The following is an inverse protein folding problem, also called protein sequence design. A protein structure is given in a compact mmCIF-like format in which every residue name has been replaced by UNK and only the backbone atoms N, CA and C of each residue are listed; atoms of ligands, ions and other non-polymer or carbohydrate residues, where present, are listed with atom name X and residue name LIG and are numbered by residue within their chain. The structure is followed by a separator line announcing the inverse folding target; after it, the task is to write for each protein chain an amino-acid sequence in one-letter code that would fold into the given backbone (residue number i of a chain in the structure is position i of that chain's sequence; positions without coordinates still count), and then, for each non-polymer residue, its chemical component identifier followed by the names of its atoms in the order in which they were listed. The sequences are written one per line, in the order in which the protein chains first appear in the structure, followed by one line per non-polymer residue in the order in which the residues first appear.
data_IF_127768215566
#
_entry.id   IF_127768215566
#
_cell.length_a   1.000
_cell.length_b   1.000
_cell.length_c   1.000
_cell.angle_alpha   90.00
_cell.angle_beta   90.00
_cell.angle_gamma   90.00
#
_symmetry.space_group_name_H-M   'P 1'
#
loop_
_entity.id
_entity.type
_entity.pdbx_description
1 polymer ?
#
# COMPACT_ATOMS: atom_id res chain seq x y z
N UNK A 1 12.18 -11.91 18.30
CA UNK A 1 10.82 -12.84 17.96
C UNK A 1 9.65 -12.03 17.39
N UNK A 2 9.17 -12.38 16.14
CA UNK A 2 7.57 -12.07 15.61
C UNK A 2 6.89 -12.35 16.59
N UNK A 3 6.23 -11.25 16.42
CA UNK A 3 4.63 -11.47 17.19
C UNK A 3 3.63 -11.70 16.41
N UNK A 4 2.27 -12.07 16.46
CA UNK A 4 1.15 -11.87 15.80
C UNK A 4 1.02 -10.48 15.38
N UNK A 5 0.72 -10.88 14.05
CA UNK A 5 0.71 -8.97 13.69
C UNK A 5 -0.84 -9.18 12.90
N UNK A 6 -1.71 -7.89 12.81
CA UNK A 6 -2.84 -7.53 12.07
C UNK A 6 -2.53 -6.30 11.33
N UNK A 7 -2.53 -6.42 10.15
CA UNK A 7 -2.71 -5.46 8.84
C UNK A 7 -4.05 -5.64 8.81
N UNK A 8 -4.51 -4.08 8.39
CA UNK A 8 -5.34 -3.08 7.57
C UNK A 8 -4.20 -2.73 6.34
N UNK A 9 -5.48 -3.05 5.34
CA UNK A 9 -4.12 -2.40 4.17
C UNK A 9 -5.26 -2.14 2.95
N UNK A 10 -5.06 -0.89 2.24
CA UNK A 10 -5.54 -0.58 1.40
C UNK A 10 -4.68 0.12 0.29
N UNK A 11 -5.14 1.34 -0.72
CA UNK A 11 -4.18 1.47 -1.82
C UNK A 11 -5.43 2.38 -2.70
N UNK A 12 -4.55 3.50 -3.31
CA UNK A 12 -5.37 4.23 -4.61
C UNK A 12 -6.60 5.12 -3.78
N UNK A 13 -5.90 5.86 -2.78
CA UNK A 13 -7.36 6.91 -2.11
C UNK A 13 -7.58 7.76 -2.58
N UNK A 14 -7.26 8.21 -3.72
CA UNK A 14 -6.59 9.41 -4.78
C UNK A 14 -7.65 10.68 -3.87
N UNK A 15 -6.59 11.05 -2.60
CA UNK A 15 -7.36 11.61 -1.52
C UNK A 15 -8.85 11.54 -0.72
N UNK A 16 -9.86 10.67 -1.45
CA UNK A 16 -10.69 10.22 -0.30
C UNK A 16 -10.84 9.12 0.68
N UNK A 17 -10.13 10.43 2.22
CA UNK A 17 -10.47 9.76 2.93
C UNK A 17 -11.41 9.52 4.14
N UNK A 18 -12.64 10.20 3.51
CA UNK A 18 -13.71 9.94 4.71
C UNK A 18 -14.48 8.33 4.93
N UNK A 19 -14.53 7.92 3.27
CA UNK A 19 -14.93 6.69 3.46
C UNK A 19 -14.55 5.86 3.20
N UNK A 20 -13.25 5.71 4.03
CA UNK A 20 -12.28 4.43 4.08
C UNK A 20 -12.58 3.85 5.43
N UNK A 21 -12.87 2.93 6.02
CA UNK A 21 -13.25 1.92 7.33
C UNK A 21 -12.42 1.62 7.68
N UNK A 22 -11.46 2.02 8.38
CA UNK A 22 -10.05 1.64 8.56
C UNK A 22 -10.58 0.25 10.07
N UNK A 23 -10.17 -0.98 10.69
CA UNK A 23 -10.65 -1.26 11.73
C UNK A 23 -9.82 -1.17 12.46
N UNK A 24 -9.77 -1.27 13.86
CA UNK A 24 -8.83 -1.41 15.04
C UNK A 24 -7.58 -2.33 14.77
N UNK A 25 -6.26 -2.45 14.50
CA UNK A 25 -5.44 -3.31 13.82
C UNK A 25 -3.81 -2.65 14.28
N UNK A 26 -2.82 -3.31 14.52
CA UNK A 26 -1.68 -3.15 14.09
C UNK A 26 -0.62 -2.05 13.16
N UNK A 27 -1.10 -2.47 12.67
CA UNK A 27 -0.63 -1.44 10.98
C UNK A 27 -1.56 -1.24 10.43
N UNK A 28 -1.96 0.08 9.90
CA UNK A 28 -2.19 0.12 8.40
C UNK A 28 -1.33 0.16 7.06
N UNK A 29 -1.33 -0.39 6.51
CA UNK A 29 -0.52 0.06 5.12
C UNK A 29 -1.04 0.63 3.95
N UNK A 30 -0.54 1.62 3.13
CA UNK A 30 -1.31 2.35 2.07
C UNK A 30 -0.14 2.53 0.66
N UNK A 31 -0.67 1.47 -0.27
CA UNK A 31 0.29 0.74 -1.38
C UNK A 31 0.11 1.98 -2.22
N UNK A 32 0.59 3.06 -2.24
CA UNK A 32 0.41 4.15 -3.19
C UNK A 32 -0.79 5.08 -3.56
N UNK A 33 -0.57 6.11 -4.46
CA UNK A 33 -1.63 6.89 -5.25
C UNK A 33 -2.57 7.50 -3.95
N UNK A 34 -2.23 8.41 -3.07
CA UNK A 34 -2.55 8.60 -1.87
C UNK A 34 -3.06 9.73 -2.03
N UNK A 35 -2.44 10.44 -2.94
CA UNK A 35 -2.60 11.77 -3.26
C UNK A 35 -3.81 12.07 -4.14
N UNK A 36 -4.85 13.97 -4.04
CA UNK A 36 -5.89 14.01 -4.99
C UNK A 36 -5.16 14.14 -6.07
N UNK A 37 -6.09 13.85 -7.63
CA UNK A 37 -6.02 13.43 -8.60
C UNK A 37 -5.81 15.04 -9.50
N UNK A 38 -6.31 15.82 -8.96
CA UNK A 38 -5.98 16.94 -9.55
C UNK A 38 -5.27 17.99 -9.19
N UNK A 39 -4.44 17.62 -8.27
CA UNK A 39 -3.27 18.32 -7.70
C UNK A 39 -1.38 18.22 -7.98
N UNK A 40 -1.84 17.63 -9.37
CA UNK A 40 -0.46 17.22 -10.12
C UNK A 40 0.02 18.04 -10.15
N UNK A 41 0.37 19.52 -10.44
CA UNK A 41 1.30 20.62 -10.82
C UNK A 41 1.18 22.31 -9.97
N UNK A 42 0.39 21.77 -8.56
CA UNK A 42 0.82 22.67 -7.55
C UNK A 42 1.34 22.55 -6.20
N UNK A 43 2.75 22.45 -5.94
CA UNK A 43 3.27 21.95 -4.57
C UNK A 43 2.68 22.71 -3.97
N UNK A 44 2.32 23.77 -3.40
CA UNK A 44 2.04 24.35 -2.50
C UNK A 44 0.52 23.95 -2.17
N UNK A 45 -0.52 23.46 -3.69
CA UNK A 45 -1.79 23.03 -2.47
C UNK A 45 -1.67 21.64 -2.04
N UNK A 46 -0.55 20.74 -2.27
CA UNK A 46 -0.63 19.38 -2.23
C UNK A 46 -0.19 19.51 -0.82
N UNK A 47 1.26 19.97 -0.54
CA UNK A 47 1.97 20.34 0.97
C UNK A 47 0.88 20.92 1.48
N UNK A 48 -0.48 21.49 1.42
CA UNK A 48 -1.32 21.68 2.57
C UNK A 48 -2.20 20.67 2.51
N UNK A 49 -2.38 20.00 1.53
CA UNK A 49 -3.30 19.04 1.47
C UNK A 49 -2.73 17.81 2.46
N UNK A 50 -1.49 17.70 2.07
CA UNK A 50 -1.23 16.91 3.41
C UNK A 50 -0.64 17.29 4.67
N UNK A 51 -0.25 18.40 4.85
CA UNK A 51 -0.44 19.00 6.49
C UNK A 51 -1.99 19.15 7.37
N UNK A 52 -3.18 19.64 6.28
CA UNK A 52 -4.11 19.68 7.01
C UNK A 52 -4.77 18.58 6.77
N UNK A 53 -4.80 17.61 5.85
CA UNK A 53 -5.93 16.70 5.58
C UNK A 53 -5.27 14.95 5.85
N UNK A 54 -4.53 14.85 5.16
CA UNK A 54 -3.64 13.44 5.21
C UNK A 54 -2.81 13.10 6.67
N UNK A 55 -2.34 14.15 6.91
CA UNK A 55 -1.44 13.55 8.42
C UNK A 55 -2.36 13.26 9.49
N UNK A 56 -3.36 14.66 9.59
CA UNK A 56 -4.48 14.18 10.92
C UNK A 56 -5.49 13.27 10.56
N UNK A 57 -5.80 12.81 9.42
CA UNK A 57 -6.56 11.65 9.27
C UNK A 57 -5.79 10.23 9.73
N UNK A 58 -4.13 10.15 9.20
CA UNK A 58 -3.58 9.29 9.54
C UNK A 58 -3.16 9.35 11.12
N UNK A 59 -3.26 10.14 11.84
CA UNK A 59 -2.49 10.14 13.23
C UNK A 59 -4.41 10.11 13.98
N UNK A 60 -5.35 10.65 13.61
CA UNK A 60 -6.78 9.93 13.88
C UNK A 60 -7.07 8.37 13.52
N UNK A 61 -6.42 7.50 12.96
CA UNK A 61 -7.08 6.35 12.54
C UNK A 61 -6.75 5.29 13.73
N UNK A 62 -7.58 4.00 13.98
CA UNK A 62 -7.39 2.70 15.27
C UNK A 62 -6.42 1.86 14.90
N UNK A 63 -5.16 2.79 14.61
CA UNK A 63 -4.24 1.53 14.32
C UNK A 63 -2.90 2.43 15.26
N UNK A 64 -1.69 1.36 15.36
CA UNK A 64 -0.52 1.60 16.78
C UNK A 64 0.40 2.39 15.14
N UNK A 65 0.24 1.89 13.78
CA UNK A 65 1.16 2.47 12.56
C UNK A 65 0.45 2.78 11.26
N UNK A 66 0.50 3.34 10.69
CA UNK A 66 0.56 3.87 9.08
C UNK A 66 1.86 3.73 8.61
N UNK A 67 1.60 2.77 7.42
CA UNK A 67 2.91 2.69 7.07
C UNK A 67 2.56 2.52 5.41
N UNK A 68 3.04 3.88 4.57
CA UNK A 68 2.77 4.14 2.82
C UNK A 68 3.26 4.34 2.41
N UNK A 69 3.82 3.79 1.14
CA UNK A 69 4.73 4.23 -0.20
C UNK A 69 3.90 5.33 -0.63
N UNK A 70 4.07 6.11 -1.67
CA UNK A 70 3.79 6.83 -2.92
C UNK A 70 3.60 5.77 -3.96
N UNK A 71 3.05 6.20 -4.98
CA UNK A 71 2.62 6.06 -6.50
C UNK A 71 2.69 6.35 -7.55
N UNK A 72 2.04 6.06 -8.89
CA UNK A 72 2.57 7.67 -9.94
C UNK A 72 1.84 8.25 -9.70
N UNK A 73 0.58 8.28 -9.20
CA UNK A 73 0.21 9.88 -9.06
C UNK A 73 0.35 10.82 -7.77
N UNK A 74 1.68 10.26 -7.55
CA UNK A 74 2.36 11.12 -6.17
C UNK A 74 3.39 12.22 -6.46
N UNK A 75 3.16 12.62 -7.44
CA UNK A 75 4.65 13.66 -8.30
C UNK A 75 5.49 14.37 -7.29
N UNK A 76 4.78 14.72 -6.66
CA UNK A 76 5.34 15.33 -5.35
C UNK A 76 6.71 14.53 -4.83
N UNK A 77 6.10 13.28 -4.15
CA UNK A 77 7.69 12.39 -3.50
C UNK A 77 8.91 12.19 -4.22
N UNK A 78 8.88 12.71 -5.53
CA UNK A 78 9.97 12.14 -6.34
C UNK A 78 10.68 13.18 -6.52
N UNK A 79 10.28 14.68 -5.90
CA UNK A 79 11.21 15.82 -5.66
C UNK A 79 12.29 15.25 -4.00
N UNK A 80 13.59 15.70 -4.55
CA UNK A 80 15.00 15.45 -3.51
C UNK A 80 14.76 16.19 -2.17
N UNK A 81 13.54 17.22 -2.18
CA UNK A 81 13.21 18.06 -0.87
C UNK A 81 12.06 17.42 0.19
N UNK A 82 11.42 16.59 -0.63
CA UNK A 82 9.65 15.65 -0.34
C UNK A 82 10.01 15.38 1.07
N UNK A 83 11.42 14.76 1.12
CA UNK A 83 11.37 13.23 2.47
C UNK A 83 11.44 14.33 3.45
N UNK A 84 12.68 15.45 3.16
CA UNK A 84 13.30 15.60 4.32
C UNK A 84 12.09 16.76 4.65
N UNK A 85 11.33 17.74 3.98
CA UNK A 85 9.85 18.05 4.35
C UNK A 85 9.24 17.74 5.00
N UNK A 86 8.48 16.51 4.16
CA UNK A 86 7.73 15.20 4.98
C UNK A 86 7.91 15.04 6.56
N UNK A 87 9.23 14.53 6.71
CA UNK A 87 9.93 14.28 8.57
C UNK A 87 10.13 15.40 8.66
N UNK A 88 10.05 16.71 8.25
CA UNK A 88 9.69 18.07 9.24
C UNK A 88 8.33 18.41 9.89
N UNK A 89 7.39 17.65 8.91
CA UNK A 89 5.92 18.01 8.83
C UNK A 89 5.86 16.76 10.10
N UNK A 90 6.27 15.62 10.05
CA UNK A 90 6.00 14.35 11.04
C UNK A 90 6.61 14.43 12.48
N UNK A 91 7.98 15.41 12.70
CA UNK A 91 8.03 15.86 13.89
C UNK A 91 7.28 17.10 14.52
N UNK A 92 6.75 17.82 13.68
CA UNK A 92 5.59 18.79 14.22
C UNK A 92 4.42 17.99 14.78
N UNK A 93 4.15 17.19 14.14
CA UNK A 93 2.90 16.12 14.41
C UNK A 93 2.92 15.15 15.88
N UNK A 94 4.42 14.65 16.28
CA UNK A 94 4.58 13.82 17.43
C UNK A 94 4.76 15.22 18.37
N UNK A 95 5.26 16.11 17.77
CA UNK A 95 5.28 17.17 19.49
C UNK A 95 3.98 17.60 19.63
N UNK A 96 2.80 18.18 18.78
CA UNK A 96 1.42 18.03 19.45
C UNK A 96 0.65 16.82 19.70
N UNK A 97 0.34 15.70 18.74
CA UNK A 97 0.09 14.46 19.34
C UNK A 97 1.11 13.29 19.68
N UNK A 98 1.68 13.60 20.56
CA UNK A 98 2.69 12.18 21.53
C UNK A 98 1.79 11.09 21.53
N UNK A 99 2.21 10.21 20.53
CA UNK A 99 1.58 9.18 20.35
C UNK A 99 2.85 7.89 21.63
N UNK A 100 2.34 7.32 22.19
CA UNK A 100 3.14 6.04 23.18
C UNK A 100 3.09 5.07 22.55
N UNK A 101 4.04 4.32 22.74
CA UNK A 101 3.94 3.26 22.27
C UNK A 101 3.96 2.01 23.40
N UNK A 102 3.88 0.99 23.68
CA UNK A 102 3.20 -0.29 24.96
C UNK A 102 4.62 0.42 25.93
N UNK A 103 5.71 0.62 26.11
CA UNK A 103 6.21 0.83 27.01
C UNK A 103 5.96 2.41 27.04
N UNK A 104 4.75 2.98 26.87
CA UNK A 104 4.98 4.50 27.08
C UNK A 104 5.87 5.21 26.33
N UNK A 105 6.66 5.25 25.95
CA UNK A 105 8.35 5.96 24.95
C UNK A 105 7.60 6.61 23.97
N UNK A 106 7.64 7.88 23.25
CA UNK A 106 7.49 8.88 21.98
C UNK A 106 7.57 7.50 20.89
N UNK A 107 6.36 7.42 20.06
CA UNK A 107 6.33 6.36 19.10
C UNK A 107 6.10 7.21 17.61
N UNK A 108 6.50 7.08 16.63
CA UNK A 108 6.39 7.65 15.67
C UNK A 108 5.34 7.08 14.58
N UNK A 109 3.79 7.04 14.56
CA UNK A 109 2.82 6.54 14.12
C UNK A 109 2.52 6.02 12.58
N UNK A 110 3.08 7.21 11.66
CA UNK A 110 3.03 7.27 10.65
C UNK A 110 4.66 7.29 9.95
N UNK A 111 5.00 6.23 9.02
CA UNK A 111 6.36 5.61 8.25
C UNK A 111 6.26 6.18 7.31
N UNK A 112 6.64 6.77 6.46
CA UNK A 112 6.63 6.78 4.79
C UNK A 112 8.19 6.31 4.37
N UNK A 113 7.75 5.18 3.08
CA UNK A 113 8.58 4.41 2.83
C UNK A 113 8.83 4.36 1.34
N UNK A 114 10.37 4.87 0.95
CA UNK A 114 10.16 4.63 -0.40
C UNK A 114 11.91 4.05 -0.74
N UNK A 115 11.62 2.79 -0.98
CA UNK A 115 13.31 1.96 -1.26
C UNK A 115 13.74 1.97 0.20
N UNK A 116 12.64 1.59 1.21
CA UNK A 116 14.07 1.55 2.14
C UNK A 116 12.78 0.48 3.35
N UNK A 117 13.94 -0.23 3.99
CA UNK A 117 13.21 -0.68 5.32
C UNK A 117 12.57 -0.52 6.56
N UNK A 118 11.45 -1.21 7.16
CA UNK A 118 11.35 -0.74 8.73
C UNK A 118 10.63 -2.05 9.48
N UNK A 119 11.42 -2.13 10.44
CA UNK A 119 10.63 -3.08 11.13
C UNK A 119 9.61 -3.12 12.62
N UNK A 120 8.59 -3.53 12.72
CA UNK A 120 7.38 -3.59 13.55
C UNK A 120 7.30 -4.72 14.07
N UNK A 121 7.70 -5.16 15.37
CA UNK A 121 6.90 -6.40 15.92
C UNK A 121 7.70 -7.57 15.30
N UNK A 122 9.20 -7.46 14.78
CA UNK A 122 9.85 -8.24 14.01
C UNK A 122 9.95 -8.33 13.07
N UNK A 123 8.66 -7.65 12.09
CA UNK A 123 8.53 -8.13 10.95
C UNK A 123 9.09 -7.13 10.25
N UNK A 124 9.70 -7.17 8.92
CA UNK A 124 10.29 -6.00 7.95
C UNK A 124 9.82 -5.86 6.85
N UNK A 125 8.93 -4.60 6.71
CA UNK A 125 8.31 -3.82 5.69
C UNK A 125 9.22 -3.50 4.63
N UNK A 126 9.09 -3.45 3.58
CA UNK A 126 10.15 -2.89 2.55
C UNK A 126 8.64 -2.43 1.88
N UNK A 127 9.22 -0.65 1.18
CA UNK A 127 8.45 -0.13 0.48
C UNK A 127 8.76 0.56 -0.83
N UNK A 128 8.50 -0.77 -2.31
CA UNK A 128 8.82 -0.25 -3.55
C UNK A 128 7.66 0.63 -4.21
N UNK A 129 7.88 1.48 -4.67
CA UNK A 129 6.83 2.76 -5.35
C UNK A 129 6.77 2.53 -6.57
N UNK A 130 7.20 1.56 -7.66
CA UNK A 130 7.49 1.42 -8.70
C UNK A 130 6.26 1.21 -9.11
N UNK A 131 6.06 1.82 -10.84
CA UNK A 131 4.98 1.58 -11.66
C UNK A 131 5.80 1.24 -12.83
N UNK A 132 5.04 0.26 -13.90
CA UNK A 132 5.07 0.06 -15.00
C UNK A 132 4.90 1.31 -16.11
N UNK A 133 4.27 2.46 -15.55
CA UNK A 133 3.54 3.06 -16.58
C UNK A 133 4.32 4.48 -16.99
N UNK A 134 4.58 4.66 -18.09
CA UNK A 134 6.07 5.35 -18.93
C UNK A 134 5.51 6.39 -18.52
N UNK A 135 6.63 7.93 -17.78
CA UNK A 135 6.25 9.14 -17.95
C UNK A 135 5.50 9.41 -16.78
N UNK A 136 5.50 8.61 -15.96
CA UNK A 136 4.37 9.22 -14.67
C UNK A 136 5.68 8.21 -13.33
N UNK A 137 4.88 9.60 -11.98
CA UNK A 137 5.72 9.52 -10.81
C UNK A 137 6.63 7.86 -11.07
N UNK A 138 7.64 7.81 -10.09
CA UNK A 138 8.30 6.29 -9.52
C UNK A 138 8.22 4.77 -10.90
N UNK A 139 8.21 5.75 -12.47
CA UNK A 139 7.98 4.95 -13.82
C UNK A 139 9.94 4.19 -13.23
N UNK A 140 9.46 2.56 -13.57
CA UNK A 140 10.57 1.74 -13.72
C UNK A 140 11.42 2.22 -15.14
N UNK A 141 10.74 2.86 -15.86
CA UNK A 141 11.63 2.89 -17.03
C UNK A 141 11.93 1.70 -17.95
N UNK A 142 11.22 0.26 -17.82
CA UNK A 142 11.72 -1.03 -18.32
C UNK A 142 13.05 -1.19 -17.85
N UNK A 143 13.25 -0.95 -16.78
CA UNK A 143 14.79 -1.73 -15.12
C UNK A 143 13.86 -2.13 -14.83
N UNK A 144 13.59 -3.36 -14.38
CA UNK A 144 13.03 -4.56 -13.37
C UNK A 144 14.26 -4.33 -12.47
N UNK A 145 15.21 -4.11 -12.26
CA UNK A 145 16.04 -4.20 -11.11
C UNK A 145 15.24 -2.68 -10.03
N UNK A 146 14.64 -2.00 -10.33
CA UNK A 146 13.62 -1.34 -9.22
C UNK A 146 12.76 -1.86 -8.79
N UNK A 147 12.29 -3.22 -9.01
CA UNK A 147 12.06 -4.30 -8.37
C UNK A 147 12.16 -4.70 -7.06
N UNK A 148 13.84 -4.93 -7.42
CA UNK A 148 14.58 -5.52 -6.45
C UNK A 148 14.25 -5.82 -4.84
N UNK A 149 14.38 -6.60 -4.22
CA UNK A 149 13.78 -6.51 -2.62
C UNK A 149 15.06 -7.14 -1.71
N UNK A 150 14.96 -5.99 -0.58
CA UNK A 150 15.86 -6.77 0.17
C UNK A 150 15.77 -8.05 0.68
N UNK A 151 17.19 -8.47 1.00
CA UNK A 151 16.67 -9.95 1.67
C UNK A 151 16.25 -9.99 2.81
N UNK A 152 15.33 -10.95 3.78
CA UNK A 152 14.75 -10.52 4.52
C UNK A 152 13.60 -9.78 4.82
N UNK A 153 12.63 -8.91 3.64
CA UNK A 153 11.68 -8.91 3.75
C UNK A 153 10.39 -9.90 4.00
N UNK A 154 9.53 -9.29 4.84
CA UNK A 154 8.61 -10.50 5.33
C UNK A 154 7.44 -9.75 4.60
N UNK A 155 7.49 -8.12 4.34
CA UNK A 155 5.88 -7.59 4.11
C UNK A 155 6.37 -6.76 2.86
N UNK A 156 5.82 -6.98 1.65
CA UNK A 156 6.41 -5.76 0.52
C UNK A 156 5.27 -5.15 0.46
N UNK A 157 4.85 -4.07 0.06
CA UNK A 157 4.44 -2.51 -0.23
C UNK A 157 5.09 -2.63 -1.43
N UNK A 158 4.18 -2.48 -2.38
CA UNK A 158 4.46 -2.42 -4.10
C UNK A 158 3.50 -1.48 -4.40
N UNK A 159 3.88 -0.44 -5.67
CA UNK A 159 2.50 0.23 -6.32
C UNK A 159 1.91 -0.21 -6.95
N UNK A 160 2.86 -1.15 -8.02
CA UNK A 160 2.69 -1.55 -9.04
C UNK A 160 1.65 -3.42 -8.64
N UNK A 161 1.04 -3.24 -9.42
CA UNK A 161 0.09 -4.75 -9.29
C UNK A 161 1.05 -6.13 -10.35
N UNK A 162 1.36 -7.15 -9.72
CA UNK A 162 1.98 -8.01 -10.72
C UNK A 162 1.03 -8.60 -11.72
N UNK A 163 1.44 -9.30 -12.80
CA UNK A 163 0.97 -9.78 -13.58
C UNK A 163 0.64 -11.73 -13.50
N UNK A 164 0.00 -11.19 -12.23
CA UNK A 164 -0.35 -13.11 -11.83
C UNK A 164 -1.64 -12.83 -11.30
N UNK A 165 -2.48 -13.95 -11.25
CA UNK A 165 -3.81 -14.23 -11.26
C UNK A 165 -5.18 -13.16 -11.65
N UNK A 166 -4.72 -12.41 -12.24
CA UNK A 166 -5.72 -11.08 -12.73
C UNK A 166 -5.17 -10.20 -11.84
N UNK A 167 -4.40 -9.96 -11.02
CA UNK A 167 -4.27 -8.87 -9.90
C UNK A 167 -4.14 -7.62 -10.81
N UNK A 168 -3.42 -7.44 -11.72
CA UNK A 168 -3.04 -6.50 -12.76
C UNK A 168 -4.22 -6.36 -13.57
N UNK A 169 -5.04 -7.43 -13.96
CA UNK A 169 -6.24 -6.99 -15.07
C UNK A 169 -7.39 -5.97 -15.16
N UNK A 170 -7.31 -4.88 -15.83
CA UNK A 170 -8.27 -3.86 -15.63
C UNK A 170 -9.06 -4.75 -16.20
N UNK A 171 -10.84 -4.33 -16.06
CA UNK A 171 -11.99 -4.28 -16.40
C UNK A 171 -12.64 -3.10 -16.91
N UNK A 172 -12.83 -2.93 -18.22
CA UNK A 172 -13.55 -2.01 -18.86
C UNK A 172 -14.64 -2.18 -18.97
N UNK A 173 -16.11 -0.92 -19.17
CA UNK A 173 -17.33 -1.51 -19.67
C UNK A 173 -17.58 -1.91 -21.51
N UNK A 174 -18.03 -2.80 -21.08
CA UNK A 174 -18.58 -3.60 -22.80
C UNK A 174 -17.63 -5.07 -22.69
N UNK A 175 -17.59 -5.34 -21.89
CA UNK A 175 -16.48 -6.59 -21.30
C UNK A 175 -15.31 -6.88 -22.17
N UNK A 176 -14.86 -5.52 -22.14
CA UNK A 176 -12.97 -5.74 -22.48
C UNK A 176 -12.49 -5.86 -21.17
N UNK A 177 -11.10 -6.43 -21.24
CA UNK A 177 -10.27 -6.72 -20.37
C UNK A 177 -9.13 -6.61 -21.25
N UNK A 178 -8.07 -6.07 -20.10
CA UNK A 178 -6.45 -5.47 -20.38
C UNK A 178 -5.48 -5.91 -19.03
N UNK A 179 -4.55 -6.73 -19.04
CA UNK A 179 -3.90 -6.88 -18.22
C UNK A 179 -2.77 -5.82 -18.86
N UNK A 180 -2.63 -5.21 -17.09
CA UNK A 180 -1.36 -4.28 -16.75
C UNK A 180 -0.32 -4.79 -15.83
N UNK A 181 -0.27 -6.01 -15.38
CA UNK A 181 0.54 -6.09 -14.86
C UNK A 181 1.73 -6.55 -15.09
N UNK A 182 2.27 -6.55 -13.75
CA UNK A 182 4.10 -6.14 -14.28
C UNK A 182 4.53 -7.92 -14.28
N UNK A 183 5.23 -7.93 -15.42
CA UNK A 183 5.99 -8.72 -15.47
C UNK A 183 7.39 -8.59 -14.79
N UNK A 184 7.92 -7.62 -15.12
CA UNK A 184 9.37 -6.67 -14.29
C UNK A 184 8.88 -7.50 -12.64
N UNK A 185 8.12 -6.85 -12.25
CA UNK A 185 7.81 -7.58 -10.40
C UNK A 185 8.09 -8.85 -10.19
N UNK A 186 7.07 -9.72 -11.47
CA UNK A 186 7.68 -11.26 -10.91
C UNK A 186 8.97 -11.56 -10.92
N UNK A 187 9.93 -11.42 -12.12
CA UNK A 187 10.52 -11.57 -12.66
C UNK A 187 11.64 -10.88 -11.55
N UNK A 188 11.78 -9.89 -10.96
CA UNK A 188 12.80 -9.48 -9.47
C UNK A 188 12.18 -10.50 -8.44
N UNK A 189 11.01 -10.87 -8.71
CA UNK A 189 10.60 -11.73 -7.27
C UNK A 189 11.28 -13.18 -7.43
N UNK A 190 11.38 -13.71 -8.56
CA UNK A 190 11.71 -14.61 -9.28
C UNK A 190 13.48 -15.20 -9.40
N UNK A 191 13.89 -13.86 -9.70
CA UNK A 191 15.05 -14.09 -9.24
C UNK A 191 16.09 -14.68 -8.31
N UNK A 192 15.15 -14.53 -7.04
CA UNK A 192 15.76 -15.25 -5.54
C UNK A 192 14.51 -15.72 -4.94
N UNK A 193 14.28 -16.55 -4.85
CA UNK A 193 13.05 -16.95 -4.57
C UNK A 193 13.26 -17.41 -2.62
N UNK A 194 14.30 -17.39 -2.19
CA UNK A 194 14.80 -17.46 -0.86
C UNK A 194 14.13 -16.54 -0.24
N UNK A 195 14.09 -15.29 -0.56
CA UNK A 195 13.94 -13.91 -0.34
C UNK A 195 12.81 -13.74 -0.77
N UNK A 196 11.75 -14.33 -0.85
CA UNK A 196 10.39 -13.80 -1.57
C UNK A 196 9.53 -13.59 -0.17
N UNK A 197 9.07 -12.50 -0.43
CA UNK A 197 8.27 -11.50 1.22
C UNK A 197 6.74 -12.80 0.79
N UNK A 198 6.75 -12.99 2.48
CA UNK A 198 5.57 -13.96 2.60
C UNK A 198 4.17 -12.99 2.41
N UNK A 199 3.61 -11.72 2.53
CA UNK A 199 3.13 -11.01 1.94
C UNK A 199 3.42 -9.58 1.03
N UNK A 200 2.17 -9.92 -0.25
CA UNK A 200 2.47 -8.63 -0.99
C UNK A 200 1.20 -7.78 -1.20
N UNK A 201 1.78 -6.47 -0.98
CA UNK A 201 0.16 -5.43 -0.55
C UNK A 201 0.49 -4.54 -2.35
N UNK A 202 -0.36 -4.69 -3.38
CA UNK A 202 -0.04 -3.73 -4.26
C UNK A 202 -1.22 -2.99 -4.66
N UNK A 203 -1.53 -1.84 -5.11
CA UNK A 203 -2.48 -1.45 -5.95
C UNK A 203 -2.87 -0.84 -7.63
N UNK A 204 -2.96 0.26 -8.08
CA UNK A 204 -2.86 0.68 -9.34
C UNK A 204 -3.44 -0.03 -10.50
N UNK A 205 -3.80 -1.07 -9.87
CA UNK A 205 -5.17 -1.59 -10.96
C UNK A 205 -6.04 -1.72 -10.17
N UNK A 206 -6.94 -0.64 -10.25
CA UNK A 206 -8.51 -0.10 -9.40
C UNK A 206 -8.97 -1.80 -9.94
N UNK A 207 -9.54 -2.01 -11.19
CA UNK A 207 -10.42 -3.35 -10.88
C UNK A 207 -10.21 -4.90 -10.74
N UNK A 208 -8.44 -4.67 -10.56
CA UNK A 208 -7.79 -5.82 -10.57
C UNK A 208 -8.86 -7.27 -9.53
N UNK A 209 -7.81 -8.00 -9.55
CA UNK A 209 -8.85 -9.30 -8.68
C UNK A 209 -8.05 -8.81 -7.33
N UNK A 210 -9.20 -8.65 -6.54
CA UNK A 210 -9.32 -8.14 -4.98
C UNK A 210 -9.20 -9.39 -4.17
N UNK A 211 -9.65 -10.61 -4.62
CA UNK A 211 -9.21 -11.24 -3.73
C UNK A 211 -7.46 -11.83 -3.55
N UNK A 212 -7.67 -12.29 -2.31
CA UNK A 212 -5.60 -12.88 -2.23
C UNK A 212 -5.25 -13.96 -2.76
N UNK A 213 -4.13 -14.18 -3.25
CA UNK A 213 -3.66 -15.53 -4.46
C UNK A 213 -2.55 -15.99 -3.99
N UNK A 214 -1.97 -16.60 -4.21
CA UNK A 214 -1.07 -17.87 -4.08
C UNK A 214 0.05 -17.43 -5.01
N UNK A 215 1.20 -17.21 -4.63
CA UNK A 215 2.41 -17.55 -5.42
C UNK A 215 3.70 -18.08 -4.56
N UNK A 216 4.04 -19.19 -6.12
CA UNK A 216 4.90 -20.17 -5.17
C UNK A 216 6.29 -20.14 -6.31
N UNK A 217 7.50 -20.55 -5.40
CA UNK A 217 8.32 -20.38 -6.22
C UNK A 217 9.84 -21.75 -5.76
N UNK A 218 9.96 -21.95 -6.94
CA UNK A 218 11.13 -23.38 -6.16
C UNK A 218 12.58 -22.84 -6.19
N UNK A 219 12.88 -22.98 -5.10
CA UNK A 219 14.73 -22.63 -5.05
C UNK A 219 15.28 -24.07 -5.92
N UNK A 220 17.07 -23.71 -6.19
CA UNK A 220 17.67 -24.90 -6.64
C UNK A 220 17.48 -25.94 -5.65
N UNK A 221 17.40 -26.14 -4.56
CA UNK A 221 17.07 -27.12 -3.77
C UNK A 221 15.63 -27.92 -3.99
N UNK A 222 14.70 -27.02 -4.82
CA UNK A 222 13.53 -27.95 -4.77
C UNK A 222 12.26 -27.58 -3.50
N UNK A 223 12.65 -26.63 -2.65
CA UNK A 223 12.79 -25.94 -1.52
C UNK A 223 11.41 -25.03 -2.08
N UNK A 224 9.85 -25.03 -1.75
CA UNK A 224 8.67 -24.33 -2.11
C UNK A 224 8.91 -22.89 -1.11
N UNK A 225 9.25 -21.68 -1.93
CA UNK A 225 9.04 -20.70 -1.44
C UNK A 225 7.60 -19.78 -1.25
N UNK A 226 6.57 -19.20 -0.63
CA UNK A 226 5.25 -19.06 -1.42
C UNK A 226 5.08 -17.69 -0.27
N UNK A 227 4.61 -16.59 -1.34
CA UNK A 227 4.34 -15.57 -0.74
C UNK A 227 2.33 -15.56 -1.16
N UNK A 228 2.03 -14.56 -0.24
CA UNK A 228 0.62 -14.17 -0.47
C UNK A 228 0.09 -12.68 -1.30
N UNK A 229 -0.18 -12.97 -2.29
CA UNK A 229 -0.21 -11.58 -2.98
C UNK A 229 -1.89 -10.74 -3.13
N UNK A 230 -2.11 -9.58 -2.76
CA UNK A 230 -3.00 -9.12 -2.89
C UNK A 230 -3.16 -7.23 -3.66
N UNK A 231 -4.42 -7.22 -3.92
CA UNK A 231 -4.28 -5.61 -4.70
C UNK A 231 -5.42 -5.67 -3.51
N UNK A 232 -4.78 -4.19 -3.04
CA UNK A 232 -5.58 -3.40 -1.97
C UNK A 232 -6.49 -2.50 -2.60
N UNK A 233 -6.10 -2.02 -3.45
CA UNK A 233 -7.33 -0.56 -4.39
C UNK A 233 -8.32 -0.86 -3.91
N UNK A 234 -9.03 0.53 -3.38
CA UNK A 234 -10.07 0.89 -2.50
C UNK A 234 -11.11 1.41 -3.97
N UNK A 235 -10.73 1.79 -5.07
CA UNK A 235 -11.07 2.39 -5.89
C UNK A 235 -11.51 1.51 -7.57
N UNK A 236 -12.56 1.70 -8.12
CA UNK A 236 -12.75 0.81 -9.66
C UNK A 236 -12.63 2.15 -10.48
N UNK A 237 -12.60 1.53 -11.69
CA UNK A 237 -11.84 2.56 -12.89
C UNK A 237 -12.78 3.58 -13.05
N UNK A 238 -13.48 3.86 -12.59
CA UNK A 238 -14.21 5.34 -12.69
C UNK A 238 -14.16 6.07 -11.73
N UNK A 239 -12.87 5.77 -10.60
CA UNK A 239 -12.26 6.49 -9.40
C UNK A 239 -13.68 6.31 -8.48
N UNK A 240 -14.66 5.71 -8.37
CA UNK A 240 -15.70 5.46 -7.20
C UNK A 240 -14.59 4.67 -6.14
N UNK A 241 -15.17 4.50 -4.82
CA UNK A 241 -14.99 4.02 -3.84
C UNK A 241 -15.73 2.68 -4.16
N UNK A 242 -15.36 1.33 -4.22
CA UNK A 242 -15.67 0.75 -4.32
C UNK A 242 -15.51 -0.98 -3.51
N UNK A 243 -14.31 -0.74 -3.55
CA UNK A 243 -13.17 -1.74 -2.56
C UNK A 243 -13.60 -1.81 -1.28
N UNK A 244 -12.96 -2.33 -0.32
CA UNK A 244 -13.33 -2.25 0.81
C UNK A 244 -11.20 -2.53 1.58
N UNK A 245 -11.18 -1.92 2.88
CA UNK A 245 -10.09 -2.61 3.43
C UNK A 245 -9.71 -3.89 3.76
N UNK A 246 -9.32 -4.50 3.46
CA UNK A 246 -8.44 -5.85 2.98
C UNK A 246 -7.65 -5.80 4.53
N UNK A 247 -7.95 -7.10 5.18
CA UNK A 247 -6.82 -7.48 6.56
C UNK A 247 -6.29 -8.63 6.23
N UNK A 248 -5.41 -8.36 7.06
CA UNK A 248 -4.36 -10.24 7.64
C UNK A 248 -3.82 -9.90 8.83
N UNK A 249 -4.20 -11.22 9.21
CA UNK A 249 -3.46 -11.18 10.49
C UNK A 249 -2.43 -12.57 10.30
N UNK A 250 -0.93 -11.86 10.51
CA UNK A 250 -0.15 -12.62 10.05
C UNK A 250 0.56 -13.42 11.58
N UNK A 251 0.98 -14.76 11.52
CA UNK A 251 0.87 -15.79 12.86
C UNK A 251 2.52 -16.27 12.57
N UNK A 252 3.22 -15.81 13.51
CA UNK A 252 4.82 -16.99 13.23
C UNK A 252 4.58 -18.31 13.63
N UNK A 253 4.59 -19.04 12.90
CA UNK A 253 4.52 -20.64 13.57
C UNK A 253 5.67 -21.46 12.80
N UNK A 254 6.77 -22.09 13.53
CA UNK A 254 8.02 -22.75 13.40
C UNK A 254 8.79 -22.07 12.37
N UNK A 255 9.18 -20.76 11.83
CA UNK A 255 10.00 -20.78 11.20
C UNK A 255 9.59 -19.90 10.02
N UNK A 256 7.93 -20.39 10.14
CA UNK A 256 6.80 -20.06 8.84
C UNK A 256 6.29 -19.01 9.45
N UNK A 257 5.49 -18.42 8.06
CA UNK A 257 4.32 -17.33 8.79
C UNK A 257 3.41 -17.82 8.13
N UNK A 258 2.30 -17.65 9.24
CA UNK A 258 0.59 -18.62 8.72
C UNK A 258 0.16 -16.66 8.37
N UNK A 259 -0.89 -16.59 7.03
CA UNK A 259 -1.40 -15.93 6.97
C UNK A 259 -3.32 -15.78 6.47
N UNK A 260 -3.78 -15.15 7.74
CA UNK A 260 -5.18 -15.22 7.71
C UNK A 260 -5.86 -13.90 7.00
N UNK A 261 -6.76 -14.08 5.92
CA UNK A 261 -6.87 -12.80 5.57
C UNK A 261 -8.83 -12.69 5.61
N UNK A 262 -9.47 -11.30 5.51
CA UNK A 262 -10.55 -11.11 4.99
C UNK A 262 -10.94 -9.74 4.58
N UNK A 263 -11.92 -9.58 4.27
CA UNK A 263 -12.31 -8.08 4.27
C UNK A 263 -13.10 -7.09 5.17
N UNK A 264 -13.19 -6.10 5.56
CA UNK A 264 -13.94 -5.67 6.68
C UNK A 264 -15.06 -5.44 6.33
N UNK A 265 -16.28 -5.30 7.05
CA UNK A 265 -17.82 -5.53 7.30
C UNK A 265 -17.94 -5.24 6.32
N UNK A 266 -19.49 -5.53 5.50
CA UNK A 266 -20.22 -5.15 4.62
C UNK A 266 -21.21 -3.97 4.84
N UNK A 267 -21.01 -3.62 6.46
CA UNK A 267 -22.37 -2.82 6.33
C UNK A 267 -22.12 -1.71 6.43
N UNK A 268 -20.73 -1.05 5.91
CA UNK A 268 -20.57 0.17 5.67
C UNK A 268 -20.29 0.15 3.93
N UNK A 269 -20.74 -0.38 3.33
CA UNK A 269 -20.91 -0.46 2.31
C UNK A 269 -22.08 0.44 1.62
N UNK A 270 -23.12 -0.14 2.45
CA UNK A 270 -24.40 0.92 1.72
C UNK A 270 -24.15 2.97 1.75
N UNK A 271 -23.85 2.79 3.29
CA UNK A 271 -23.41 4.36 3.23
C UNK A 271 -22.18 4.83 2.46
N UNK A 272 -21.01 4.23 2.30
CA UNK A 272 -20.33 4.70 1.54
C UNK A 272 -20.90 4.50 -0.34
N UNK A 273 -21.80 3.98 -0.89
CA UNK A 273 -22.52 4.20 -2.03
C UNK A 273 -23.56 5.37 -1.80
N UNK A 274 -23.95 6.03 -1.04
CA UNK A 274 -24.68 7.23 -0.92
C UNK A 274 -24.04 8.46 -0.97
N UNK A 275 -22.68 8.19 0.00
CA UNK A 275 -21.99 9.75 0.08
C UNK A 275 -21.38 9.91 -1.67
N UNK A 276 -20.97 9.03 -2.48
CA UNK A 276 -19.83 9.11 -3.71
C UNK A 276 -20.58 9.57 -4.96
N UNK A 277 -22.15 9.83 -4.55
CA UNK A 277 -22.60 10.09 -5.83
C UNK A 277 -22.76 11.73 -5.86
N UNK A 278 -22.42 12.56 -4.92
CA UNK A 278 -22.68 13.77 -4.66
C UNK A 278 -21.18 14.81 -4.48
N UNK A 279 -20.28 14.26 -4.21
CA UNK A 279 -19.15 15.13 -3.78
C UNK A 279 -17.80 15.03 -4.80
N UNK A 280 -18.07 14.08 -5.79
CA UNK A 280 -16.67 13.96 -6.48
C UNK A 280 -16.48 14.98 -8.09
N UNK A 281 -17.31 15.71 -7.96
CA UNK A 281 -17.34 16.45 -9.12
C UNK A 281 -17.42 18.43 -8.35
N UNK A 282 -16.21 18.34 -7.84
CA UNK A 282 -15.87 20.29 -7.71
C UNK A 282 -15.08 20.41 -8.83
N UNK A 283 -14.80 20.92 -9.68
CA UNK A 283 -14.17 21.45 -10.47
C UNK A 283 -13.27 22.61 -10.00
#
# INVERSE_FOLDING_TARGET
MKESLHIAAISDTHGCLKNTCIPKCDVLTISGDFSELCLDDVTGRLCGWITNKFLPWMIGLPCNRVIFIPGNHDFITEHDWFRQWFNTQLEVMDKNYPGTNEDNKPSRKIVYLCYDLYEYKGYKFYGCPTSDILNWAWSANNDYTRYKVPAGTDILLVHQAPDWMDLGTSHFGGGVTRNFGSTMLLNALADDPKNLPALLLCGHIHSGNHQPVLYELHDEDHRIHSCVMANVSTKDEDYYEHFHCRNFILTPVYNQTHIETWVSPVEDLHEIKKYNRRDNFIV
#
